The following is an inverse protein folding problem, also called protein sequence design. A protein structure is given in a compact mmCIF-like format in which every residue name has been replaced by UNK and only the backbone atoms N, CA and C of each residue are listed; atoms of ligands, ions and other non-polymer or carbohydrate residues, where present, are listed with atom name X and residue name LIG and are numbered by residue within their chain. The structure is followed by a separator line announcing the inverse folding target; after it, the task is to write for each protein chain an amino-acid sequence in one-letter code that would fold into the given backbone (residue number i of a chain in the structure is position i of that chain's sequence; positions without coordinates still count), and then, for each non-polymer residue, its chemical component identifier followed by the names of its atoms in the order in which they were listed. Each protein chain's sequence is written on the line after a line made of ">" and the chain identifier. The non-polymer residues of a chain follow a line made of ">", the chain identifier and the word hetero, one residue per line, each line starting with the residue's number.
data_IF_006765713824
#
_entry.id   IF_006765713824
#
_cell.length_a   1.000
_cell.length_b   1.000
_cell.length_c   1.000
_cell.angle_alpha   90.00
_cell.angle_beta   90.00
_cell.angle_gamma   90.00
#
_symmetry.space_group_name_H-M   'P 1'
#
loop_
_entity.id
_entity.type
_entity.pdbx_description
1 polymer ?
#
# COMPACT_ATOMS: atom_id res chain seq x y z
N UNK A 1 -12.19 1.40 -11.75
CA UNK A 1 -12.32 2.79 -11.14
C UNK A 1 -13.71 4.02 -11.95
N UNK A 2 -13.72 4.11 -13.08
CA UNK A 2 -14.18 5.83 -13.41
C UNK A 2 -15.75 4.81 -13.30
N UNK A 3 -16.34 3.36 -13.42
CA UNK A 3 -17.12 2.62 -13.44
C UNK A 3 -18.09 2.70 -12.41
N UNK A 4 -17.48 2.99 -11.23
CA UNK A 4 -17.74 3.31 -9.64
C UNK A 4 -17.55 4.39 -8.54
N UNK A 5 -17.83 5.71 -9.71
CA UNK A 5 -17.32 6.99 -9.08
C UNK A 5 -19.00 7.39 -8.17
N UNK A 6 -20.10 6.77 -8.74
CA UNK A 6 -21.55 7.16 -8.03
C UNK A 6 -21.01 6.67 -6.79
N UNK A 7 -20.64 5.53 -6.85
CA UNK A 7 -20.62 4.62 -4.90
C UNK A 7 -19.87 5.66 -4.18
N UNK A 8 -19.41 6.68 -4.54
CA UNK A 8 -18.84 7.48 -3.98
C UNK A 8 -17.96 7.15 -3.45
N UNK A 9 -16.70 6.88 -4.36
CA UNK A 9 -15.19 6.68 -3.98
C UNK A 9 -15.03 7.49 -3.02
N UNK A 10 -14.31 7.03 -1.98
CA UNK A 10 -13.23 8.14 -0.75
C UNK A 10 -12.14 7.67 -0.54
N UNK A 11 -11.70 6.34 -0.84
CA UNK A 11 -10.75 5.87 -0.33
C UNK A 11 -9.64 5.33 -1.72
N UNK A 12 -8.10 5.38 -1.76
CA UNK A 12 -7.56 4.41 -2.77
C UNK A 12 -5.83 4.62 -1.91
N UNK A 13 -5.80 3.12 -1.91
CA UNK A 13 -4.17 2.70 -1.87
C UNK A 13 -3.61 2.07 -2.78
N UNK A 14 -2.67 1.60 -2.81
CA UNK A 14 -1.52 0.75 -3.47
C UNK A 14 -1.12 0.30 -2.03
N UNK A 15 -0.60 -1.23 -2.10
CA UNK A 15 -0.33 -1.92 -0.85
C UNK A 15 0.54 -2.85 -1.89
N UNK A 16 1.72 -3.98 -0.60
CA UNK A 16 2.41 -4.80 -1.30
C UNK A 16 2.63 -5.40 -0.45
N UNK A 17 3.27 -6.18 -0.80
CA UNK A 17 4.08 -7.75 0.44
C UNK A 17 5.37 -7.53 0.73
N UNK A 18 5.59 -8.31 1.69
CA UNK A 18 7.10 -7.71 2.63
C UNK A 18 8.37 -8.44 1.55
N UNK A 19 7.84 -9.00 0.41
CA UNK A 19 8.58 -9.48 -0.28
C UNK A 19 8.96 -8.95 -1.51
N UNK A 20 8.09 -7.70 -1.85
CA UNK A 20 8.23 -7.15 -2.73
C UNK A 20 8.03 -7.28 -3.76
N UNK A 21 7.19 -8.27 -4.17
CA UNK A 21 6.50 -9.29 -5.09
C UNK A 21 5.38 -9.02 -5.76
N UNK A 22 4.85 -7.78 -5.23
CA UNK A 22 3.22 -7.55 -5.47
C UNK A 22 2.87 -5.78 -5.41
N UNK A 23 2.62 -5.32 -6.16
CA UNK A 23 1.88 -3.94 -6.38
C UNK A 23 0.20 -4.67 -6.55
N UNK A 24 -0.67 -4.04 -5.51
CA UNK A 24 -2.17 -4.01 -5.98
C UNK A 24 -2.68 -2.89 -5.76
N UNK A 25 -3.90 -2.34 -6.44
CA UNK A 25 -5.10 -1.58 -6.33
C UNK A 25 -5.90 -1.70 -5.29
N UNK A 26 -6.19 -0.61 -4.24
CA UNK A 26 -7.37 -0.73 -3.42
C UNK A 26 -8.14 0.36 -3.40
N UNK A 27 -9.48 0.43 -3.63
CA UNK A 27 -10.45 1.45 -3.76
C UNK A 27 -11.29 1.09 -3.05
N UNK A 28 -12.01 2.17 -1.73
CA UNK A 28 -13.17 2.32 -0.70
C UNK A 28 -14.14 3.38 -1.18
N UNK A 29 -15.46 2.68 -0.67
CA UNK A 29 -16.36 3.43 -1.24
C UNK A 29 -17.36 4.12 0.00
N UNK A 30 -17.99 5.17 -0.07
CA UNK A 30 -18.72 5.08 1.20
C UNK A 30 -19.95 4.24 1.07
N UNK A 31 -20.57 3.58 0.22
CA UNK A 31 -21.63 2.85 0.07
C UNK A 31 -21.39 1.64 1.13
N UNK A 32 -20.55 0.85 0.03
CA UNK A 32 -19.44 -0.49 1.36
C UNK A 32 -19.26 0.19 2.57
N UNK A 33 -18.61 0.98 2.87
CA UNK A 33 -18.58 1.90 4.09
C UNK A 33 -20.19 1.51 5.40
N UNK A 34 -20.70 1.72 4.79
CA UNK A 34 -22.23 2.01 5.23
C UNK A 34 -22.73 0.50 5.54
N UNK A 35 -22.07 -0.22 5.18
CA UNK A 35 -22.64 -2.02 5.10
C UNK A 35 -21.62 -2.01 6.47
N UNK A 36 -20.54 -1.44 6.90
CA UNK A 36 -19.77 -2.37 8.04
C UNK A 36 -19.90 -1.92 8.92
N UNK A 37 -19.25 -3.32 9.81
CA UNK A 37 -20.16 -3.50 11.40
C UNK A 37 -19.73 -2.57 12.26
N UNK A 38 -20.61 -1.21 12.96
CA UNK A 38 -20.10 -0.27 13.24
C UNK A 38 -18.97 -0.08 14.47
N UNK A 39 -18.23 -1.47 15.03
CA UNK A 39 -17.85 -1.48 16.70
C UNK A 39 -16.29 -2.16 15.56
N UNK A 40 -16.29 -2.34 13.86
CA UNK A 40 -14.79 -2.31 13.08
C UNK A 40 -15.22 -1.61 12.57
N UNK A 41 -15.16 -0.25 11.95
CA UNK A 41 -15.93 0.74 11.42
C UNK A 41 -14.52 1.26 10.79
N UNK A 42 -13.75 1.34 11.88
CA UNK A 42 -12.25 1.87 11.75
C UNK A 42 -11.42 1.21 10.89
N UNK A 43 -11.43 -0.13 11.63
CA UNK A 43 -10.47 -1.40 10.70
C UNK A 43 -11.36 -0.68 8.99
N UNK A 44 -12.65 -1.26 8.85
CA UNK A 44 -12.70 -1.29 7.35
C UNK A 44 -12.70 0.03 6.72
N UNK A 45 -12.26 1.52 8.07
CA UNK A 45 -12.19 2.56 6.71
C UNK A 45 -10.64 2.56 6.32
N UNK A 46 -9.74 1.99 6.78
CA UNK A 46 -8.13 1.80 6.52
C UNK A 46 -7.12 0.84 6.49
N UNK A 47 -7.86 -0.45 6.74
CA UNK A 47 -7.50 -1.69 6.00
C UNK A 47 -7.65 -1.85 4.87
N UNK A 48 -6.53 -1.50 3.75
CA UNK A 48 -7.23 -1.88 1.63
C UNK A 48 -7.46 -3.16 1.99
N UNK A 49 -6.87 -4.22 2.98
CA UNK A 49 -7.26 -5.76 2.92
C UNK A 49 -8.64 -6.04 2.78
N UNK A 50 -9.69 -5.43 3.22
CA UNK A 50 -10.61 -5.27 3.29
C UNK A 50 -11.73 -4.11 2.93
N UNK A 51 -11.10 -3.70 1.68
CA UNK A 51 -12.44 -2.33 0.98
C UNK A 51 -12.79 -2.93 -0.27
N UNK A 52 -13.70 -2.65 -0.39
CA UNK A 52 -14.79 -2.75 -1.57
C UNK A 52 -13.93 -3.77 -2.96
N UNK A 53 -13.24 -2.98 -2.88
CA UNK A 53 -12.21 -3.28 -4.44
C UNK A 53 -10.79 -3.48 -4.54
N UNK A 54 -10.87 -4.45 -3.27
CA UNK A 54 -9.63 -5.12 -3.48
C UNK A 54 -8.75 -5.80 -4.20
N UNK A 55 -7.51 -5.72 -4.95
CA UNK A 55 -6.59 -5.76 -6.10
C UNK A 55 -7.51 -5.76 -7.90
N UNK A 56 -8.64 -5.06 -7.33
CA UNK A 56 -9.66 -4.82 -8.63
C UNK A 56 -9.27 -3.89 -9.35
N UNK A 57 -8.82 -3.73 -10.98
CA UNK A 57 -8.53 -2.60 -11.54
C UNK A 57 -7.38 -2.80 -11.97
N UNK A 58 -7.71 -2.94 -13.58
CA UNK A 58 -5.92 -2.33 -14.36
C UNK A 58 -5.60 -3.69 -14.15
N UNK A 59 -5.71 -4.73 -14.12
CA UNK A 59 -5.42 -6.42 -13.66
C UNK A 59 -4.30 -6.62 -14.38
N UNK A 60 -4.54 -6.41 -15.51
CA UNK A 60 -3.29 -6.76 -16.73
C UNK A 60 -2.24 -6.15 -16.52
N UNK A 61 -2.51 -4.72 -16.21
CA UNK A 61 -0.84 -4.04 -16.10
C UNK A 61 -0.43 -3.93 -14.77
N UNK A 62 -1.53 -4.00 -13.53
CA UNK A 62 -0.59 -4.93 -11.79
C UNK A 62 -0.07 -5.94 -12.58
N UNK A 63 -1.20 -7.02 -12.94
CA UNK A 63 -0.07 -8.43 -12.72
C UNK A 63 1.20 -8.41 -13.76
N UNK A 64 1.47 -8.10 -14.43
CA UNK A 64 2.84 -7.03 -15.59
C UNK A 64 3.90 -6.94 -14.44
N UNK A 65 3.44 -6.09 -14.02
CA UNK A 65 4.39 -5.01 -12.38
C UNK A 65 4.59 -6.29 -11.59
N UNK A 66 3.55 -7.12 -10.74
CA UNK A 66 4.07 -8.06 -10.43
C UNK A 66 4.57 -9.12 -10.80
N UNK A 67 4.60 -9.76 -12.07
CA UNK A 67 5.46 -10.57 -12.62
C UNK A 67 6.95 -10.23 -12.74
N UNK A 68 6.97 -8.82 -13.66
CA UNK A 68 7.90 -8.07 -13.69
C UNK A 68 8.89 -8.11 -12.04
N UNK A 69 8.29 -7.78 -11.00
CA UNK A 69 9.32 -8.08 -9.63
C UNK A 69 8.90 -9.22 -9.20
N UNK A 70 8.45 -10.15 -9.46
CA UNK A 70 8.88 -12.06 -9.46
C UNK A 70 10.33 -12.29 -10.25
N UNK A 71 10.46 -11.99 -11.56
CA UNK A 71 10.82 -12.61 -12.42
C UNK A 71 12.86 -11.75 -11.69
N UNK A 72 12.27 -10.31 -11.19
CA UNK A 72 13.51 -9.92 -11.14
C UNK A 72 14.07 -10.48 -9.31
N UNK A 73 13.19 -10.73 -8.80
CA UNK A 73 13.38 -11.15 -7.49
C UNK A 73 14.34 -12.54 -7.70
N UNK A 74 13.38 -13.50 -8.49
CA UNK A 74 14.15 -15.03 -8.63
C UNK A 74 15.52 -15.01 -9.57
N UNK A 75 15.88 -13.74 -10.26
CA UNK A 75 17.24 -13.58 -11.08
C UNK A 75 18.59 -12.78 -10.04
N UNK A 76 17.75 -12.04 -9.25
CA UNK A 76 18.75 -11.70 -8.59
C UNK A 76 19.15 -11.43 -7.05
N UNK A 77 17.90 -12.65 -6.15
CA UNK A 77 17.91 -12.60 -5.19
C UNK A 77 17.21 -14.21 -5.16
N UNK A 78 17.78 -15.50 -5.27
CA UNK A 78 17.72 -16.64 -5.10
C UNK A 78 17.00 -17.18 -4.20
N UNK A 79 16.33 -18.02 -3.69
CA UNK A 79 16.29 -18.56 -2.32
C UNK A 79 17.03 -19.80 -2.41
N UNK A 80 18.20 -19.59 -1.57
CA UNK A 80 19.61 -20.49 -0.94
C UNK A 80 18.84 -21.57 -0.49
N UNK A 81 18.81 -22.81 -1.57
CA UNK A 81 17.69 -24.19 -0.85
C UNK A 81 18.79 -25.00 -0.24
N UNK A 82 20.73 -24.44 0.40
CA UNK A 82 21.26 -24.89 0.81
C UNK A 82 21.14 -24.88 2.45
N UNK A 83 20.21 -25.22 3.26
CA UNK A 83 20.56 -24.99 4.60
C UNK A 83 21.52 -25.68 5.49
N UNK A 84 22.81 -25.76 5.18
CA UNK A 84 23.97 -26.19 5.58
C UNK A 84 25.52 -25.80 5.42
N UNK A 85 25.44 -23.86 4.82
CA UNK A 85 26.10 -23.27 4.70
C UNK A 85 26.19 -22.43 6.19
N UNK A 86 27.70 -23.02 6.72
CA UNK A 86 28.22 -22.69 8.36
C UNK A 86 29.02 -21.25 7.93
N UNK A 87 28.98 -20.23 7.04
CA UNK A 87 29.77 -19.47 6.44
C UNK A 87 28.65 -18.05 6.53
N UNK A 88 28.77 -17.50 8.12
CA UNK A 88 28.31 -16.12 8.81
C UNK A 88 28.59 -15.04 8.03
N UNK A 89 29.33 -14.84 6.79
CA UNK A 89 29.88 -13.61 6.09
C UNK A 89 29.76 -13.74 4.85
N UNK A 90 29.07 -14.07 4.07
CA UNK A 90 28.50 -13.91 2.87
C UNK A 90 26.98 -13.51 2.88
N UNK A 91 25.85 -14.19 4.15
CA UNK A 91 24.63 -13.28 4.08
C UNK A 91 24.12 -12.01 3.88
N UNK A 92 25.08 -10.63 4.54
CA UNK A 92 24.85 -9.79 5.09
C UNK A 92 24.50 -8.57 3.97
N UNK A 93 25.22 -9.20 2.80
CA UNK A 93 25.35 -7.92 1.62
C UNK A 93 24.14 -8.25 0.43
N UNK A 94 23.80 -9.54 0.34
CA UNK A 94 22.73 -9.89 -0.34
C UNK A 94 21.32 -8.99 0.74
N UNK A 95 21.52 -9.44 1.53
CA UNK A 95 20.22 -8.80 2.50
C UNK A 95 20.03 -7.50 2.41
N UNK A 96 20.77 -6.34 2.50
CA UNK A 96 21.02 -5.60 2.06
C UNK A 96 20.61 -4.58 0.27
N UNK A 97 21.44 -5.37 -0.31
CA UNK A 97 20.57 -5.30 -1.76
C UNK A 97 18.79 -5.40 -1.89
N UNK A 98 19.00 -6.56 -1.57
CA UNK A 98 17.35 -6.82 -1.31
C UNK A 98 16.11 -5.52 -0.46
N UNK A 99 17.45 -5.22 0.76
CA UNK A 99 16.49 -3.99 1.56
C UNK A 99 16.21 -3.41 0.43
N UNK A 100 17.09 -2.62 -0.15
CA UNK A 100 17.41 -1.42 -1.40
C UNK A 100 16.25 -1.18 -2.49
N UNK A 101 16.36 -2.89 -2.63
CA UNK A 101 15.17 -3.30 -3.89
C UNK A 101 14.15 -2.89 -3.64
N UNK A 102 13.41 -3.62 -2.23
CA UNK A 102 12.17 -3.27 -1.74
C UNK A 102 11.90 -1.99 -1.06
N UNK A 103 12.84 -1.07 -0.39
CA UNK A 103 12.72 0.58 -0.48
C UNK A 103 12.38 1.31 -1.76
N UNK A 104 12.95 0.80 -2.65
CA UNK A 104 13.01 1.80 -3.90
C UNK A 104 11.29 1.40 -4.48
N UNK A 105 10.77 0.19 -4.02
CA UNK A 105 9.28 -0.43 -4.51
C UNK A 105 8.93 0.24 -4.32
N UNK A 106 8.71 0.17 -2.64
CA UNK A 106 7.68 1.11 -1.77
C UNK A 106 7.36 2.70 -1.90
N UNK A 107 9.04 3.41 -1.56
CA UNK A 107 8.99 4.76 -1.96
C UNK A 107 8.32 5.02 -3.83
N UNK A 108 8.51 4.17 -4.50
CA UNK A 108 8.18 4.46 -6.20
C UNK A 108 6.22 4.37 -6.21
N UNK A 109 6.20 3.66 -5.13
CA UNK A 109 4.68 3.64 -4.77
C UNK A 109 3.88 5.06 -4.34
N UNK A 110 4.71 5.21 -3.11
CA UNK A 110 4.54 6.60 -2.93
C UNK A 110 4.12 7.73 -3.53
N UNK A 111 5.53 7.64 -4.68
CA UNK A 111 5.99 8.88 -5.32
C UNK A 111 4.37 8.73 -6.19
N UNK A 112 4.04 7.74 -6.69
CA UNK A 112 2.83 7.74 -7.48
C UNK A 112 1.83 8.22 -7.09
N UNK A 113 1.16 7.95 -5.92
CA UNK A 113 0.38 8.28 -4.73
C UNK A 113 0.65 10.11 -4.64
N UNK A 114 1.67 10.49 -4.32
CA UNK A 114 1.85 11.91 -4.24
C UNK A 114 1.34 12.78 -5.64
N UNK A 115 2.12 12.24 -7.17
CA UNK A 115 1.72 12.46 -8.27
C UNK A 115 0.47 12.37 -8.41
N UNK A 116 -0.61 11.25 -7.86
CA UNK A 116 -2.12 11.23 -8.41
C UNK A 116 -2.56 12.56 -7.80
N UNK A 117 -2.34 12.76 -6.16
CA UNK A 117 -2.50 13.85 -5.30
C UNK A 117 -2.23 15.17 -5.57
N UNK A 118 -0.90 15.38 -6.95
CA UNK A 118 -0.72 16.73 -7.20
C UNK A 118 -1.68 16.82 -8.47
N UNK A 119 -1.70 16.00 -8.79
CA UNK A 119 -2.71 16.27 -10.77
C UNK A 119 -3.73 16.44 -10.48
N UNK A 120 -4.37 16.65 -9.02
CA UNK A 120 -5.78 16.45 -8.88
C UNK A 120 -6.57 15.32 -9.49
N UNK A 121 -6.38 14.43 -9.41
CA UNK A 121 -6.54 13.28 -10.08
C UNK A 121 -8.13 12.62 -9.45
N UNK A 122 -7.94 12.73 -8.27
CA UNK A 122 -9.10 11.94 -7.59
C UNK A 122 -10.25 12.96 -7.18
N UNK A 123 -9.85 14.20 -7.26
CA UNK A 123 -10.90 15.74 -7.08
C UNK A 123 -11.18 15.96 -8.52
N UNK A 124 -10.54 15.76 -9.60
CA UNK A 124 -11.50 15.39 -11.08
C UNK A 124 -12.13 14.35 -10.99
N UNK A 125 -11.98 13.22 -10.87
CA UNK A 125 -12.71 11.62 -10.40
C UNK A 125 -14.14 12.16 -9.95
N UNK A 126 -14.08 12.03 -8.66
CA UNK A 126 -14.74 11.78 -7.57
C UNK A 126 -15.51 12.91 -7.13
N UNK A 127 -15.19 14.29 -7.56
CA UNK A 127 -15.56 15.92 -7.50
C UNK A 127 -15.23 16.02 -5.36
N UNK A 128 -14.13 15.54 -5.22
CA UNK A 128 -13.85 15.82 -3.73
C UNK A 128 -11.92 15.05 -3.48
N UNK A 129 -11.66 15.26 -2.47
CA UNK A 129 -10.44 14.75 -2.11
C UNK A 129 -11.39 13.38 -1.69
N UNK A 130 -9.80 12.43 -1.65
CA UNK A 130 -10.02 11.13 -1.06
C UNK A 130 -9.16 10.82 0.00
N UNK A 131 -9.32 10.09 1.02
CA UNK A 131 -7.97 9.26 1.34
C UNK A 131 -7.15 8.64 0.57
N UNK A 132 -5.82 8.74 0.59
CA UNK A 132 -4.73 8.13 -0.18
C UNK A 132 -3.45 7.46 1.16
N UNK A 133 -3.55 6.21 0.80
CA UNK A 133 -2.31 5.69 1.62
C UNK A 133 -1.53 4.49 1.08
N UNK A 134 -0.17 4.20 1.41
CA UNK A 134 0.23 2.56 0.68
C UNK A 134 0.08 2.06 2.06
N UNK A 135 0.19 0.73 1.86
CA UNK A 135 0.28 -0.24 3.10
C UNK A 135 1.01 -1.29 2.16
N UNK A 136 1.46 -2.64 3.23
CA UNK A 136 2.25 -3.38 3.06
C UNK A 136 2.18 -4.55 4.32
N UNK A 137 1.53 -5.51 3.79
CA UNK A 137 0.91 -7.09 4.58
C UNK A 137 2.23 -7.03 5.36
N UNK A 138 1.74 -7.64 6.28
CA UNK A 138 2.64 -8.56 7.36
C UNK A 138 3.85 -7.76 7.58
N UNK A 139 3.92 -6.34 7.27
CA UNK A 139 5.36 -5.56 7.73
C UNK A 139 5.33 -4.64 8.96
N UNK A 140 6.73 -4.54 9.61
CA UNK A 140 6.33 -3.57 10.95
C UNK A 140 6.82 -2.25 10.51
N UNK A 141 6.41 -1.28 10.35
CA UNK A 141 6.34 0.22 10.06
C UNK A 141 6.97 1.07 10.78
N UNK A 142 7.98 1.57 10.64
CA UNK A 142 8.26 2.86 11.67
C UNK A 142 7.04 3.71 11.54
N UNK A 143 6.44 3.50 12.55
CA UNK A 143 5.46 5.11 12.95
C UNK A 143 5.26 6.14 12.28
N UNK A 144 6.88 6.55 12.90
CA UNK A 144 6.93 7.76 12.12
C UNK A 144 7.28 8.02 10.36
N UNK A 145 8.09 7.75 9.73
CA UNK A 145 7.81 7.19 8.45
C UNK A 145 6.08 7.42 8.04
N UNK A 146 5.41 6.38 8.70
CA UNK A 146 3.80 6.19 8.67
C UNK A 146 3.35 7.24 8.72
N UNK A 147 3.61 7.97 9.81
CA UNK A 147 2.79 9.34 9.77
C UNK A 147 3.12 10.50 9.42
N UNK A 148 4.01 10.61 8.77
CA UNK A 148 4.77 11.64 8.02
C UNK A 148 4.62 11.51 6.32
N UNK A 149 3.85 9.94 6.12
CA UNK A 149 3.76 9.63 4.54
C UNK A 149 2.12 9.95 4.68
N UNK A 150 1.14 9.26 5.53
CA UNK A 150 -0.21 9.79 5.52
C UNK A 150 -0.43 11.33 6.07
N UNK A 151 0.51 11.92 6.19
CA UNK A 151 0.17 13.65 6.57
C UNK A 151 0.67 14.04 4.72
N UNK A 152 1.75 13.61 4.53
CA UNK A 152 2.03 14.02 3.11
C UNK A 152 1.30 14.34 1.83
N UNK A 153 0.53 12.47 2.07
CA UNK A 153 -0.62 12.10 0.83
C UNK A 153 -2.31 12.87 1.06
N UNK A 154 -2.11 13.50 2.69
CA UNK A 154 -3.41 13.58 3.14
C UNK A 154 -3.41 14.92 3.79
N UNK A 155 -3.90 16.01 3.05
CA UNK A 155 -4.11 17.56 3.77
C UNK A 155 -5.88 17.75 4.09
N UNK A 156 -6.17 16.44 4.32
CA UNK A 156 -7.94 16.31 4.27
C UNK A 156 -8.22 15.98 6.15
N UNK A 157 -9.71 16.17 6.31
CA UNK A 157 -9.79 15.23 7.97
C UNK A 157 -9.73 14.07 7.91
N UNK A 158 -9.55 13.21 6.76
CA UNK A 158 -9.33 11.82 7.25
C UNK A 158 -7.36 11.41 7.87
N UNK A 159 -7.20 12.82 7.23
CA UNK A 159 -5.70 12.58 8.00
C UNK A 159 -5.87 12.14 9.75
N UNK A 160 -6.31 13.37 9.93
CA UNK A 160 -6.59 13.39 11.39
C UNK A 160 -6.98 12.11 12.37
N UNK A 161 -8.17 11.71 11.40
CA UNK A 161 -9.13 10.29 11.69
C UNK A 161 -7.59 8.87 11.57
N UNK A 162 -7.33 9.11 10.79
CA UNK A 162 -6.16 7.88 10.55
C UNK A 162 -4.49 7.92 11.91
N UNK A 163 -4.31 9.16 11.83
CA UNK A 163 -2.98 9.57 13.38
C UNK A 163 -4.11 9.28 14.47
N UNK A 164 -5.66 9.47 14.91
CA UNK A 164 -5.76 9.08 15.99
C UNK A 164 -6.13 7.50 16.32
N UNK A 165 -6.64 7.07 14.87
CA UNK A 165 -6.43 5.54 15.05
C UNK A 165 -4.81 4.52 14.91
N UNK A 166 -3.65 5.11 14.56
CA UNK A 166 -2.69 5.16 15.05
C UNK A 166 -2.20 4.89 16.52
N UNK A 167 -2.53 6.13 17.24
CA UNK A 167 -2.98 6.19 18.65
C UNK A 167 -3.11 4.85 19.36
N UNK A 168 -4.07 3.89 18.97
CA UNK A 168 -4.69 3.00 19.50
C UNK A 168 -3.54 1.54 19.43
N UNK A 169 -3.01 1.60 18.54
CA UNK A 169 -1.92 0.81 17.77
C UNK A 169 -1.06 0.60 18.96
N UNK A 170 -1.09 -0.65 20.23
CA UNK A 170 -0.25 -1.47 20.91
C UNK A 170 1.39 -0.65 20.42
N UNK A 171 2.28 -0.20 21.47
CA UNK A 171 3.44 -0.03 21.91
C UNK A 171 4.04 -1.10 21.22
#
# INVERSE_FOLDING_TARGET
>A
MADHADEGIYAFALYSDEGAMTVCPSTNTKEFLATAPQRDLVYYTFEPAEWRYEADGADKEFNKICNELYDAIEADFPEDDDEDSDDDDEDDEDDEEFVEFQQTLYQTCHDVLLKLKQEDFFRKLAGRDIFLMFSVTDYEYDREKLKDMITLLNDNPYRQQYLDWMKTWRR
#
